data_IF_515643410297
#
_entry.id   IF_515643410297
#
_cell.length_a   1.000
_cell.length_b   1.000
_cell.length_c   1.000
_cell.angle_alpha   90.00
_cell.angle_beta   90.00
_cell.angle_gamma   90.00
#
_symmetry.space_group_name_H-M   'P 1'
#
loop_
_entity.id
_entity.type
_entity.pdbx_description
1 polymer ?
#
# COMPACT_ATOMS: atom_id res chain seq x y z
N UNK A 1 42.94 33.40 37.47
CA UNK A 1 41.63 33.59 36.72
C UNK A 1 41.43 34.46 35.53
N UNK A 2 42.24 34.80 34.83
CA UNK A 2 41.95 35.72 33.75
C UNK A 2 42.44 35.18 32.61
N UNK A 3 42.80 34.09 32.33
CA UNK A 3 42.87 32.68 31.05
C UNK A 3 41.51 32.39 30.91
N UNK A 4 41.03 31.92 31.57
CA UNK A 4 39.51 30.63 31.81
C UNK A 4 38.69 31.72 31.16
N UNK A 5 38.74 32.92 31.47
CA UNK A 5 37.25 33.69 30.87
C UNK A 5 37.62 34.32 29.47
N UNK A 6 39.26 34.51 29.38
CA UNK A 6 39.78 34.70 27.70
C UNK A 6 39.54 33.93 26.69
N UNK A 7 39.56 32.21 27.38
CA UNK A 7 39.15 31.09 26.36
C UNK A 7 37.74 31.22 26.17
N UNK A 8 36.81 31.30 27.02
CA UNK A 8 35.52 31.87 26.91
C UNK A 8 34.86 33.14 25.71
N UNK A 9 35.77 34.22 25.90
CA UNK A 9 35.38 35.08 24.89
C UNK A 9 36.08 34.42 23.50
N UNK A 10 37.03 33.94 23.27
CA UNK A 10 37.54 33.26 22.13
C UNK A 10 36.46 32.36 21.38
N UNK A 11 35.86 31.36 22.53
CA UNK A 11 34.89 30.29 21.59
C UNK A 11 33.58 31.10 21.37
N UNK A 12 32.93 31.87 22.08
CA UNK A 12 31.68 32.63 21.67
C UNK A 12 32.41 33.51 20.54
N UNK A 13 33.24 33.97 20.44
CA UNK A 13 33.33 35.01 19.02
C UNK A 13 33.69 34.02 18.02
N UNK A 14 34.17 32.77 18.30
CA UNK A 14 35.03 31.93 17.01
C UNK A 14 33.22 31.05 16.45
N UNK A 15 32.42 31.22 17.56
CA UNK A 15 30.53 30.54 17.10
C UNK A 15 30.08 31.67 16.60
N UNK A 16 29.99 32.65 17.12
CA UNK A 16 29.65 34.25 16.16
C UNK A 16 30.26 34.37 14.99
N UNK A 17 31.67 34.11 14.38
CA UNK A 17 31.70 34.18 13.47
C UNK A 17 31.75 33.18 12.30
N UNK A 18 31.54 31.85 13.33
CA UNK A 18 31.27 31.29 12.18
C UNK A 18 29.94 30.45 11.80
N UNK A 19 29.05 31.24 12.50
CA UNK A 19 27.54 31.57 12.42
C UNK A 19 27.04 32.80 11.24
N UNK A 20 28.12 33.59 11.27
CA UNK A 20 28.14 34.59 9.96
C UNK A 20 28.52 34.04 8.58
N UNK A 21 29.96 33.43 8.39
CA UNK A 21 30.23 32.94 7.31
C UNK A 21 29.84 31.69 6.66
N UNK A 22 29.06 30.65 7.36
CA UNK A 22 27.94 29.88 6.69
C UNK A 22 26.84 30.50 6.51
N UNK A 23 26.54 30.51 5.32
CA UNK A 23 25.42 31.47 4.77
C UNK A 23 24.27 30.44 5.10
N UNK A 24 23.35 30.81 5.80
CA UNK A 24 21.98 29.86 5.88
C UNK A 24 21.53 29.40 4.72
N UNK A 25 21.42 28.56 3.95
CA UNK A 25 20.97 28.20 3.22
C UNK A 25 19.22 28.24 3.20
N UNK A 26 18.52 29.93 3.01
CA UNK A 26 17.42 29.94 3.24
C UNK A 26 16.87 28.96 2.10
N UNK A 27 16.11 27.68 2.43
CA UNK A 27 15.16 27.42 1.74
C UNK A 27 14.76 28.19 1.11
N UNK A 28 14.50 28.06 -0.63
CA UNK A 28 13.61 29.13 -0.78
C UNK A 28 11.76 28.41 -0.97
N UNK A 29 11.62 29.04 0.47
CA UNK A 29 10.41 28.80 1.29
C UNK A 29 9.73 29.59 0.92
N UNK A 30 8.07 29.02 -0.04
CA UNK A 30 7.07 29.26 0.14
C UNK A 30 7.00 30.89 -0.56
N UNK A 31 6.50 31.12 -1.66
CA UNK A 31 5.58 32.02 -2.41
C UNK A 31 5.06 32.89 -1.18
N UNK A 32 5.04 34.43 -1.29
CA UNK A 32 4.15 35.06 -0.34
C UNK A 32 2.41 34.72 -0.83
N UNK A 33 2.02 33.92 -1.70
CA UNK A 33 0.91 33.29 -1.87
C UNK A 33 0.62 31.84 -1.09
N UNK A 34 1.78 31.58 -1.05
CA UNK A 34 2.12 30.22 0.20
C UNK A 34 1.86 30.59 1.32
N UNK A 35 2.60 31.49 1.88
CA UNK A 35 2.16 31.83 3.41
C UNK A 35 0.43 32.09 3.55
N UNK A 36 0.21 33.07 2.46
CA UNK A 36 -1.40 33.00 2.56
C UNK A 36 -2.27 31.80 2.64
N UNK A 37 -1.90 30.97 1.85
CA UNK A 37 -2.58 29.36 1.71
C UNK A 37 -2.16 28.53 2.65
N UNK A 38 -1.04 29.03 3.23
CA UNK A 38 -1.09 27.89 4.75
C UNK A 38 -2.07 28.46 5.68
N UNK A 39 -1.91 30.07 5.72
CA UNK A 39 -2.87 30.45 7.33
C UNK A 39 -4.26 30.10 6.69
N UNK A 40 -4.44 29.75 5.50
CA UNK A 40 -6.36 29.65 5.11
C UNK A 40 -6.10 28.08 5.49
N UNK A 41 -5.32 27.21 5.20
CA UNK A 41 -5.65 26.05 5.33
C UNK A 41 -5.09 25.45 7.14
N UNK A 42 -4.47 26.32 7.77
CA UNK A 42 -4.39 26.38 9.30
C UNK A 42 -5.99 26.65 9.83
N UNK A 43 -6.49 27.30 9.38
CA UNK A 43 -7.74 27.99 9.99
C UNK A 43 -8.68 27.03 9.23
N UNK A 44 -8.94 25.99 7.92
CA UNK A 44 -9.39 25.32 7.76
C UNK A 44 -9.73 24.01 8.94
N UNK A 45 -8.54 23.95 8.99
CA UNK A 45 -8.36 22.44 9.96
C UNK A 45 -8.59 22.74 11.35
N UNK A 46 -8.49 23.58 11.95
CA UNK A 46 -8.79 24.24 13.34
C UNK A 46 -10.14 24.02 13.53
N UNK A 47 -11.22 24.71 12.26
CA UNK A 47 -12.90 24.71 12.31
C UNK A 47 -12.90 23.31 12.12
N UNK A 48 -11.99 22.47 11.22
CA UNK A 48 -13.15 21.12 11.50
C UNK A 48 -12.58 20.41 12.61
N UNK A 49 -11.37 20.67 13.64
CA UNK A 49 -11.13 20.16 14.47
C UNK A 49 -11.79 20.46 15.89
N UNK A 50 -12.78 21.93 16.03
CA UNK A 50 -13.56 22.51 16.93
C UNK A 50 -15.12 22.63 16.88
N UNK A 51 -15.32 22.31 15.24
CA UNK A 51 -16.72 22.10 14.96
C UNK A 51 -17.41 20.98 14.23
N UNK A 52 -16.79 20.16 14.28
CA UNK A 52 -17.03 18.59 13.28
C UNK A 52 -17.63 18.21 14.89
N UNK A 53 -18.93 17.05 13.90
CA UNK A 53 -19.79 16.32 15.02
C UNK A 53 -19.21 15.03 15.49
N UNK A 54 -18.11 14.62 14.49
CA UNK A 54 -17.48 13.51 15.25
C UNK A 54 -16.52 14.05 15.43
N UNK A 55 -15.21 12.85 16.35
CA UNK A 55 -14.22 12.50 16.71
C UNK A 55 -13.10 12.79 15.47
N UNK A 56 -12.01 13.62 14.58
CA UNK A 56 -11.66 13.49 13.63
C UNK A 56 -9.87 12.88 13.86
N UNK A 57 -9.70 12.06 12.65
CA UNK A 57 -8.63 11.39 12.31
C UNK A 57 -7.36 12.30 11.76
N UNK A 58 -6.57 13.07 12.39
CA UNK A 58 -6.12 14.05 11.91
C UNK A 58 -4.76 12.95 10.60
N UNK A 59 -4.76 12.34 11.13
CA UNK A 59 -3.90 11.33 9.77
C UNK A 59 -4.15 11.50 8.68
N UNK A 60 -5.45 10.64 8.49
CA UNK A 60 -6.39 10.73 7.92
C UNK A 60 -7.02 12.40 6.81
N UNK A 61 -6.80 13.42 7.84
CA UNK A 61 -7.31 14.98 6.92
C UNK A 61 -5.96 15.38 6.21
N UNK A 62 -4.62 14.81 7.12
CA UNK A 62 -3.53 15.41 6.06
C UNK A 62 -2.92 14.15 4.91
N UNK A 63 -3.60 12.72 4.54
CA UNK A 63 -3.23 12.20 3.57
C UNK A 63 -4.19 12.62 3.04
N UNK A 64 -5.39 13.06 3.09
CA UNK A 64 -6.63 13.76 2.44
C UNK A 64 -6.18 14.94 1.60
N UNK A 65 -5.73 15.52 2.26
CA UNK A 65 -5.19 17.28 1.77
C UNK A 65 -3.89 16.40 0.64
N UNK A 66 -2.90 15.93 1.00
CA UNK A 66 -1.80 15.50 0.12
C UNK A 66 -2.58 14.67 -1.15
N UNK A 67 -3.23 14.23 -1.06
CA UNK A 67 -3.52 13.23 -1.95
C UNK A 67 -4.30 14.09 -3.07
N UNK A 68 -4.87 15.32 -2.44
CA UNK A 68 -5.70 16.57 -2.99
C UNK A 68 -4.66 17.28 -3.62
N UNK A 69 -3.91 17.79 -2.98
CA UNK A 69 -2.65 18.24 -3.55
C UNK A 69 -2.13 17.67 -5.28
N UNK A 70 -1.70 16.41 -4.66
CA UNK A 70 -1.16 15.64 -5.97
C UNK A 70 -2.40 15.50 -7.07
N UNK A 71 -3.54 15.16 -7.10
CA UNK A 71 -4.34 15.11 -7.79
C UNK A 71 -5.03 16.52 -8.62
N UNK A 72 -4.38 17.44 -8.08
CA UNK A 72 -4.56 19.00 -8.73
C UNK A 72 -3.48 19.06 -9.89
N UNK A 73 -2.41 18.28 -10.44
CA UNK A 73 -1.49 18.23 -10.98
C UNK A 73 -1.71 17.43 -12.32
N UNK A 74 -2.87 17.02 -12.61
CA UNK A 74 -3.61 16.32 -13.78
C UNK A 74 -3.05 14.98 -14.17
N UNK A 75 -1.89 14.80 -13.79
CA UNK A 75 -1.02 13.78 -13.64
C UNK A 75 -1.88 12.41 -13.56
N UNK A 76 -1.91 11.18 -14.22
CA UNK A 76 -2.97 10.29 -13.70
C UNK A 76 -1.92 8.93 -12.93
N UNK A 77 -0.91 9.62 -12.98
CA UNK A 77 0.60 8.44 -12.86
C UNK A 77 1.44 8.86 -11.31
N UNK A 78 0.38 10.68 -10.97
CA UNK A 78 1.30 10.95 -9.34
C UNK A 78 0.04 10.51 -8.79
N UNK A 79 0.46 9.51 -7.67
CA UNK A 79 0.11 9.51 -6.24
C UNK A 79 0.98 9.45 -5.25
N UNK A 80 -0.06 9.75 -4.11
CA UNK A 80 0.24 9.92 -3.00
C UNK A 80 0.26 7.99 -2.42
N UNK A 81 1.45 7.69 -1.34
CA UNK A 81 1.40 6.66 -0.52
C UNK A 81 1.73 6.66 0.25
N UNK A 82 0.72 6.10 1.45
CA UNK A 82 1.00 5.98 2.56
C UNK A 82 1.78 4.76 3.00
N UNK A 83 1.72 4.59 4.98
CA UNK A 83 3.07 3.65 4.51
C UNK A 83 2.81 2.28 4.23
N UNK A 84 1.29 2.17 4.13
CA UNK A 84 0.57 0.36 4.15
C UNK A 84 0.72 0.83 2.59
N UNK A 85 -0.03 1.57 1.78
CA UNK A 85 0.31 1.40 0.22
C UNK A 85 1.92 1.29 0.13
N UNK A 86 2.87 2.04 0.46
CA UNK A 86 4.04 1.86 -0.20
C UNK A 86 4.93 0.63 0.25
N UNK A 87 4.54 -0.30 2.05
CA UNK A 87 4.78 -1.27 2.05
C UNK A 87 4.29 -2.75 1.42
N UNK A 88 2.77 -2.18 0.04
CA UNK A 88 2.13 -3.31 -0.40
C UNK A 88 3.31 -3.36 -1.51
N UNK A 89 3.69 -2.07 -2.20
CA UNK A 89 4.61 -1.78 -3.55
C UNK A 89 5.84 -2.37 -3.38
N UNK A 90 5.85 -2.35 -1.79
CA UNK A 90 7.80 -2.58 -1.68
C UNK A 90 7.52 -4.29 -1.66
N UNK A 91 6.44 -5.14 -1.05
CA UNK A 91 6.06 -6.31 -1.09
C UNK A 91 6.17 -6.57 -2.57
N UNK A 92 5.40 -6.22 -3.37
CA UNK A 92 4.84 -6.59 -4.90
C UNK A 92 6.20 -6.54 -5.60
N UNK A 93 7.27 -5.69 -5.14
CA UNK A 93 8.25 -5.44 -6.39
C UNK A 93 9.26 -6.39 -5.77
N UNK A 94 9.21 -7.47 -4.89
CA UNK A 94 10.06 -8.21 -4.45
C UNK A 94 9.49 -9.45 -4.95
N UNK A 95 8.31 -9.67 -5.48
CA UNK A 95 7.74 -11.00 -5.73
C UNK A 95 6.81 -11.16 -4.92
N UNK A 96 6.47 -10.54 -3.82
CA UNK A 96 5.59 -11.36 -2.80
C UNK A 96 4.55 -10.91 -2.57
N UNK A 97 3.32 -10.98 -2.53
CA UNK A 97 2.21 -10.30 -2.13
C UNK A 97 1.02 -11.06 -1.02
N UNK A 98 0.26 -10.23 -0.32
CA UNK A 98 -0.43 -11.07 0.41
C UNK A 98 -1.41 -11.29 -0.16
N UNK A 99 -1.96 -12.64 -0.21
CA UNK A 99 -3.45 -13.29 -0.87
C UNK A 99 -3.50 -14.56 -0.60
N UNK A 100 -3.96 -15.35 -1.30
CA UNK A 100 -4.65 -16.79 -1.26
C UNK A 100 -3.88 -17.63 -2.19
N UNK A 101 -3.01 -17.33 -3.11
CA UNK A 101 -1.85 -17.81 -3.72
C UNK A 101 -3.21 -18.83 -4.77
N UNK A 102 -3.39 -17.96 -5.81
CA UNK A 102 -4.05 -18.81 -6.78
C UNK A 102 -4.25 -18.14 -8.30
N UNK A 103 -4.37 -18.72 -8.68
CA UNK A 103 -4.58 -17.68 -10.63
C UNK A 103 -6.01 -18.05 -11.31
N UNK A 104 -6.46 -16.66 -10.95
CA UNK A 104 -8.17 -16.72 -11.50
C UNK A 104 -8.52 -15.91 -13.19
N UNK A 105 -9.21 -16.53 -13.78
CA UNK A 105 -9.35 -15.84 -15.03
C UNK A 105 -10.84 -15.74 -14.96
N UNK A 106 -11.94 -14.82 -15.88
CA UNK A 106 -13.19 -14.77 -16.31
C UNK A 106 -13.44 -16.23 -17.24
N UNK A 107 -14.44 -16.36 -16.98
CA UNK A 107 -14.78 -17.06 -18.49
C UNK A 107 -16.29 -18.21 -17.97
N UNK A 108 -16.79 -18.37 -18.87
CA UNK A 108 -17.93 -18.60 -18.67
C UNK A 108 -19.28 -18.04 -17.49
N UNK A 109 -18.72 -16.78 -17.72
CA UNK A 109 -19.64 -16.08 -17.07
C UNK A 109 -18.84 -15.69 -14.94
N UNK A 110 -18.60 -16.35 -14.92
CA UNK A 110 -17.73 -16.34 -13.65
C UNK A 110 -16.45 -16.42 -14.06
N UNK A 111 -15.55 -16.36 -12.29
CA UNK A 111 -14.42 -16.19 -11.95
C UNK A 111 -14.02 -17.73 -11.70
N UNK A 112 -13.39 -18.03 -12.54
CA UNK A 112 -12.69 -19.56 -12.38
C UNK A 112 -11.24 -19.55 -11.94
N UNK A 113 -11.11 -20.89 -11.60
CA UNK A 113 -9.68 -21.03 -10.93
C UNK A 113 -8.79 -21.67 -12.11
N UNK A 114 -7.79 -20.86 -12.23
CA UNK A 114 -6.52 -21.26 -13.47
C UNK A 114 -5.38 -22.49 -13.02
N UNK A 115 -5.03 -22.23 -11.57
CA UNK A 115 -4.35 -23.43 -10.83
C UNK A 115 -4.22 -22.69 -9.75
N UNK A 116 -4.22 -23.14 -8.75
CA UNK A 116 -3.39 -22.96 -7.05
C UNK A 116 -2.38 -22.99 -7.50
N UNK A 117 -1.52 -21.98 -6.64
CA UNK A 117 0.16 -21.96 -6.33
C UNK A 117 0.71 -23.12 -5.17
N UNK A 118 1.45 -23.42 -5.79
CA UNK A 118 2.29 -24.62 -4.83
C UNK A 118 2.53 -23.75 -3.60
N UNK A 119 2.55 -24.56 -2.50
CA UNK A 119 2.48 -24.29 -0.82
C UNK A 119 2.04 -23.24 -0.20
N UNK A 120 0.91 -23.02 -1.10
CA UNK A 120 -0.10 -21.43 -0.73
C UNK A 120 -1.12 -22.22 0.07
N UNK A 121 -1.69 -21.08 1.05
CA UNK A 121 -3.49 -21.47 1.33
C UNK A 121 -4.32 -21.93 0.45
N UNK A 122 -4.24 -21.95 -1.10
CA UNK A 122 -5.43 -22.21 -1.81
C UNK A 122 -4.92 -23.41 -2.13
N UNK A 123 -4.29 -24.02 -2.40
CA UNK A 123 -4.05 -25.34 -2.84
C UNK A 123 -3.66 -26.51 -1.21
N UNK A 124 -3.41 -25.71 -0.13
CA UNK A 124 -3.89 -26.30 1.21
C UNK A 124 -5.22 -26.11 1.50
N UNK A 125 -6.00 -25.88 0.95
CA UNK A 125 -7.57 -25.85 1.31
C UNK A 125 -8.42 -26.96 0.14
N UNK A 126 -7.07 -27.67 -0.49
CA UNK A 126 -7.62 -28.18 -1.95
C UNK A 126 -8.86 -27.72 -2.92
N UNK A 127 -8.19 -26.29 -3.31
CA UNK A 127 -8.60 -25.60 -4.37
C UNK A 127 -7.93 -26.08 -5.55
N UNK A 128 -9.27 -26.66 -6.69
CA UNK A 128 -8.62 -26.95 -7.91
C UNK A 128 -8.32 -26.07 -8.99
N UNK A 129 -8.15 -26.15 -10.40
CA UNK A 129 -8.36 -25.99 -11.47
C UNK A 129 -9.52 -26.55 -11.87
N UNK A 130 -10.36 -25.49 -12.33
CA UNK A 130 -11.72 -25.07 -12.72
C UNK A 130 -12.69 -24.67 -11.72
N UNK A 131 -12.37 -24.80 -10.37
CA UNK A 131 -13.40 -23.98 -9.56
C UNK A 131 -13.76 -23.10 -9.95
N UNK A 132 -15.27 -22.71 -9.68
CA UNK A 132 -15.94 -21.90 -10.25
C UNK A 132 -16.62 -21.43 -8.85
N UNK A 133 -15.83 -19.74 -8.79
CA UNK A 133 -15.75 -18.53 -7.60
C UNK A 133 -17.03 -17.81 -7.72
N UNK A 134 -17.82 -18.18 -6.78
CA UNK A 134 -19.61 -17.69 -6.68
C UNK A 134 -19.23 -16.91 -5.58
N UNK A 135 -18.45 -16.45 -4.31
CA UNK A 135 -18.95 -15.49 -3.51
C UNK A 135 -17.24 -15.60 -2.79
N UNK A 136 -17.15 -14.14 -2.60
CA UNK A 136 -16.43 -13.83 -1.64
C UNK A 136 -16.49 -12.81 -0.89
N UNK A 137 -16.01 -13.09 0.87
CA UNK A 137 -16.45 -12.70 1.61
C UNK A 137 -18.47 -12.85 1.89
N UNK A 138 -18.95 -13.32 1.21
CA UNK A 138 -20.87 -12.72 1.00
C UNK A 138 -21.15 -12.25 0.48
N UNK A 139 -20.01 -11.53 -0.68
CA UNK A 139 -20.60 -10.73 -2.17
C UNK A 139 -19.96 -12.16 -2.86
N UNK A 140 -21.39 -11.73 -3.68
CA UNK A 140 -21.83 -12.26 -4.97
C UNK A 140 -20.46 -11.88 -6.29
N UNK A 141 -20.21 -13.18 -6.75
CA UNK A 141 -18.63 -12.75 -7.87
C UNK A 141 -19.79 -12.30 -9.12
N UNK A 142 -20.51 -12.62 -9.51
CA UNK A 142 -21.30 -11.93 -10.51
C UNK A 142 -21.67 -10.48 -10.88
N UNK A 143 -21.69 -9.99 -9.50
CA UNK A 143 -21.77 -8.43 -9.46
C UNK A 143 -20.59 -7.47 -9.72
N UNK A 144 -19.12 -8.74 -9.23
CA UNK A 144 -17.58 -7.59 -9.18
C UNK A 144 -17.35 -7.84 -10.82
N UNK A 145 -16.26 -7.06 -11.20
CA UNK A 145 -14.90 -7.25 -11.88
C UNK A 145 -14.32 -8.16 -11.53
N UNK A 146 -13.51 -8.62 -12.50
CA UNK A 146 -12.33 -8.97 -11.84
C UNK A 146 -11.34 -8.88 -10.97
N UNK A 147 -11.33 -7.78 -11.18
CA UNK A 147 -10.50 -6.31 -10.63
C UNK A 147 -10.58 -6.49 -9.20
N UNK A 148 -12.31 -6.15 -9.29
CA UNK A 148 -12.66 -6.20 -7.60
C UNK A 148 -12.88 -7.27 -6.68
N UNK A 149 -12.86 -8.38 -7.37
CA UNK A 149 -12.57 -9.76 -6.54
C UNK A 149 -11.20 -10.22 -6.26
N UNK A 150 -10.39 -9.63 -7.73
CA UNK A 150 -9.11 -9.77 -6.93
C UNK A 150 -8.54 -9.08 -5.50
N UNK A 151 -8.92 -7.98 -5.29
CA UNK A 151 -8.94 -6.89 -4.21
C UNK A 151 -9.58 -7.62 -2.74
N UNK A 152 -10.71 -8.18 -3.12
CA UNK A 152 -11.10 -8.91 -1.57
C UNK A 152 -10.11 -10.08 -1.77
N UNK A 153 -9.73 -10.69 -2.47
CA UNK A 153 -8.66 -12.02 -2.03
C UNK A 153 -7.53 -11.51 -1.93
N UNK A 154 -7.01 -10.32 -2.01
CA UNK A 154 -5.87 -9.72 -1.70
C UNK A 154 -6.49 -8.70 -0.42
N UNK A 155 -5.16 -8.76 0.55
CA UNK A 155 -5.27 -7.88 1.79
C UNK A 155 -3.99 -8.82 2.76
N UNK A 156 -4.05 -7.72 3.84
CA UNK A 156 -3.09 -7.77 5.18
C UNK A 156 -3.01 -9.25 5.48
N UNK A 157 -1.49 -9.78 5.51
CA UNK A 157 -1.49 -10.98 5.81
C UNK A 157 -1.92 -11.47 7.29
N UNK A 158 -2.32 -12.57 7.68
CA UNK A 158 -2.92 -13.22 8.70
C UNK A 158 -4.13 -13.22 8.40
N UNK A 159 -4.98 -12.05 8.12
CA UNK A 159 -6.17 -11.94 7.61
C UNK A 159 -7.28 -13.37 6.88
N UNK A 160 -8.72 -13.41 7.80
CA UNK A 160 -8.94 -14.52 7.06
C UNK A 160 -10.36 -13.86 5.50
N UNK A 161 -10.27 -14.70 4.46
CA UNK A 161 -11.53 -14.71 3.55
C UNK A 161 -12.14 -15.49 3.55
N UNK A 162 -13.70 -15.60 3.79
CA UNK A 162 -14.17 -16.68 2.78
C UNK A 162 -14.72 -17.10 1.26
N UNK A 163 -14.41 -18.01 0.61
CA UNK A 163 -14.57 -18.38 -0.25
C UNK A 163 -15.67 -19.55 -0.61
N UNK A 164 -16.88 -19.20 -1.69
CA UNK A 164 -17.89 -20.02 -1.87
C UNK A 164 -17.66 -20.87 -3.22
N UNK A 165 -17.18 -21.77 -3.91
CA UNK A 165 -17.05 -22.39 -4.99
C UNK A 165 -17.76 -23.53 -5.39
N UNK A 166 -17.91 -23.56 -6.25
CA UNK A 166 -18.60 -24.45 -7.30
C UNK A 166 -17.84 -25.11 -7.97
N UNK A 167 -17.66 -27.17 -7.90
CA UNK A 167 -17.10 -27.63 -8.66
C UNK A 167 -17.98 -28.71 -9.40
N UNK A 168 -17.05 -28.71 -10.84
CA UNK A 168 -18.34 -29.26 -11.96
C UNK A 168 -18.71 -31.20 -11.04
N UNK A 169 -17.95 -31.71 -10.62
CA UNK A 169 -18.32 -32.98 -9.82
C UNK A 169 -19.02 -33.26 -8.31
N UNK A 170 -19.33 -31.70 -7.81
CA UNK A 170 -20.27 -31.77 -6.71
C UNK A 170 -21.45 -30.66 -6.98
N UNK A 171 -22.51 -31.56 -6.29
CA UNK A 171 -23.54 -31.20 -6.49
C UNK A 171 -23.98 -29.48 -5.37
N UNK A 172 -22.68 -29.74 -4.00
CA UNK A 172 -23.15 -28.92 -2.95
C UNK A 172 -22.00 -27.83 -3.36
N UNK A 173 -22.17 -26.12 -3.47
CA UNK A 173 -21.16 -25.42 -3.21
C UNK A 173 -20.45 -26.04 -2.14
N UNK A 174 -18.95 -25.92 -1.98
CA UNK A 174 -18.02 -25.42 -1.13
C UNK A 174 -17.83 -24.30 -0.40
N UNK A 175 -17.55 -23.98 0.87
CA UNK A 175 -17.28 -23.10 1.70
C UNK A 175 -16.16 -23.29 2.09
N UNK A 176 -14.69 -22.34 2.14
CA UNK A 176 -13.44 -22.62 2.51
C UNK A 176 -13.31 -21.15 2.71
N UNK A 177 -12.87 -21.15 4.13
CA UNK A 177 -12.33 -19.99 5.18
C UNK A 177 -10.67 -20.15 4.64
N UNK A 178 -9.99 -19.08 3.94
CA UNK A 178 -8.52 -19.24 4.10
C UNK A 178 -7.96 -17.86 4.53
N UNK A 179 -6.56 -17.92 5.28
CA UNK A 179 -5.82 -17.36 5.65
C UNK A 179 -5.18 -17.24 5.05
N UNK A 180 -4.75 -15.69 4.43
CA UNK A 180 -3.83 -14.30 3.68
C UNK A 180 -2.75 -15.43 4.13
N UNK A 181 -1.81 -15.54 3.15
CA UNK A 181 -0.54 -15.68 3.20
C UNK A 181 0.73 -14.37 2.01
N UNK A 182 1.93 -14.46 2.60
CA UNK A 182 2.55 -14.05 2.09
C UNK A 182 2.99 -14.98 0.46
N UNK A 183 2.75 -14.78 -0.39
CA UNK A 183 3.26 -16.01 -1.76
C UNK A 183 4.04 -14.88 -2.35
N UNK A 184 4.91 -16.23 -2.38
CA UNK A 184 6.26 -15.68 -2.83
C UNK A 184 6.64 -16.65 -4.80
N UNK A 185 6.82 -15.66 -5.41
CA UNK A 185 7.11 -16.28 -6.94
C UNK A 185 8.59 -17.04 -6.81
N UNK A 186 8.28 -18.33 -7.02
CA UNK A 186 9.26 -19.31 -7.34
C UNK A 186 9.91 -18.96 -8.88
N UNK A 187 11.14 -18.29 -8.91
CA UNK A 187 11.62 -18.12 -10.16
C UNK A 187 12.41 -19.20 -10.82
N UNK A 188 12.01 -19.81 -12.13
CA UNK A 188 12.25 -21.50 -12.56
C UNK A 188 14.04 -21.09 -12.82
N UNK A 189 14.72 -21.18 -13.07
CA UNK A 189 16.33 -21.18 -13.12
C UNK A 189 15.93 -21.90 -15.09
N UNK A 190 15.89 -21.18 -16.13
CA UNK A 190 16.40 -22.42 -17.21
C UNK A 190 17.82 -22.25 -17.21
N UNK A 191 18.01 -23.31 -17.63
CA UNK A 191 19.63 -24.04 -18.02
C UNK A 191 19.56 -24.49 -19.40
N UNK A 192 20.23 -23.98 -20.24
CA UNK A 192 20.03 -24.62 -21.62
C UNK A 192 21.04 -26.09 -21.34
N UNK A 193 20.59 -26.84 -22.41
CA UNK A 193 20.76 -28.36 -21.70
C UNK A 193 21.72 -28.75 -23.28
N UNK A 194 22.98 -28.38 -22.79
CA UNK A 194 24.53 -28.93 -24.03
C UNK A 194 23.93 -29.73 -24.52
N UNK A 195 23.78 -30.13 -25.65
CA UNK A 195 23.21 -31.58 -26.59
C UNK A 195 24.55 -32.12 -26.93
N UNK A 196 24.84 -32.94 -26.25
CA UNK A 196 25.69 -34.19 -26.48
C UNK A 196 25.81 -34.76 -28.22
N UNK A 197 25.81 -34.66 -29.07
CA UNK A 197 26.21 -34.99 -30.26
C UNK A 197 26.52 -33.64 -31.31
#
# INVERSE_FOLDING_TARGET
MKNKERMIWIGIVSFLSFALIFPIETVKGISKTGESYLQIFHEVLSTIHSDYVESVDEEKLYQGAIRGLISSLGDPHSRFMDKDDFSQLQEETRGSFGGLGMEVSFADGAIVVISPIEDTPAMKAGILPQDRIIEIDGKNTHDLSLSDSIKLMRGKVGTSVSIKLERKNQKEPMVLTLVRQMIKIRYVRSSFLEKEN
#
